data_IF_080528620644
#
_entry.id   IF_080528620644
#
_cell.length_a   1.000
_cell.length_b   1.000
_cell.length_c   1.000
_cell.angle_alpha   90.00
_cell.angle_beta   90.00
_cell.angle_gamma   90.00
#
_symmetry.space_group_name_H-M   'P 1'
#
loop_
_entity.id
_entity.type
_entity.pdbx_description
1 polymer ?
#
# COMPACT_ATOMS: atom_id res chain seq x y z
N UNK A 1 -8.80 21.83 -1.64
CA UNK A 1 -7.36 22.21 -1.80
C UNK A 1 -6.37 22.02 -1.16
N UNK A 2 -6.53 22.70 -0.15
CA UNK A 2 -5.77 22.10 0.80
C UNK A 2 -4.72 20.67 1.35
N UNK A 3 -6.15 20.09 1.62
CA UNK A 3 -6.12 18.17 1.56
C UNK A 3 -5.64 17.48 0.22
N UNK A 4 -5.86 17.75 -0.72
CA UNK A 4 -5.29 17.46 -2.22
C UNK A 4 -3.73 18.01 -2.45
N UNK A 5 -3.34 19.05 -1.78
CA UNK A 5 -1.89 19.44 -1.76
C UNK A 5 -1.12 18.44 -0.82
N UNK A 6 -1.47 18.65 0.36
CA UNK A 6 -1.08 17.17 1.12
C UNK A 6 -0.42 16.29 0.74
N UNK A 7 -1.76 15.70 0.09
CA UNK A 7 -1.83 14.39 -0.38
C UNK A 7 -0.40 14.26 -1.36
N UNK A 8 -0.56 15.35 -2.61
CA UNK A 8 0.45 15.30 -3.48
C UNK A 8 1.97 15.74 -2.65
N UNK A 9 2.18 16.59 -2.06
CA UNK A 9 3.10 16.63 -1.11
C UNK A 9 3.65 15.47 -0.66
N UNK A 10 2.89 14.21 0.02
CA UNK A 10 3.54 13.13 1.01
C UNK A 10 3.61 12.45 0.04
N UNK A 11 2.86 12.30 -1.70
CA UNK A 11 3.47 11.44 -2.91
C UNK A 11 5.10 11.87 -3.31
N UNK A 12 5.02 13.34 -3.24
CA UNK A 12 6.88 13.51 -3.83
C UNK A 12 7.25 13.80 -2.61
N UNK A 13 7.63 13.51 -1.32
CA UNK A 13 8.46 13.05 -0.52
C UNK A 13 8.63 11.25 -0.59
N UNK A 14 9.74 11.09 -1.90
CA UNK A 14 10.04 10.30 -1.33
C UNK A 14 10.90 10.18 0.20
N UNK A 15 11.05 9.51 0.85
CA UNK A 15 11.65 9.93 2.11
C UNK A 15 13.49 9.34 1.30
N UNK A 16 14.44 10.55 1.30
CA UNK A 16 15.38 10.45 1.33
C UNK A 16 16.45 9.52 2.72
N UNK A 17 15.38 7.89 2.78
CA UNK A 17 16.30 7.05 3.38
C UNK A 17 17.29 6.88 2.52
N UNK A 18 18.59 7.56 3.54
CA UNK A 18 19.87 6.60 3.26
C UNK A 18 19.90 5.70 3.96
N UNK A 19 19.52 4.52 3.07
CA UNK A 19 19.79 3.56 3.90
C UNK A 19 20.99 2.92 4.19
N UNK A 20 21.30 3.59 5.90
CA UNK A 20 22.45 2.83 6.74
C UNK A 20 21.63 2.19 7.35
N UNK A 21 21.78 0.81 6.29
CA UNK A 21 21.78 -0.78 6.76
C UNK A 21 22.44 -0.95 8.01
N UNK A 22 21.77 -0.70 9.53
CA UNK A 22 22.55 -1.66 10.12
C UNK A 22 22.52 -3.59 9.95
N UNK A 23 23.78 -3.81 9.93
CA UNK A 23 23.40 -5.36 9.29
C UNK A 23 23.12 -5.79 10.41
N UNK A 24 22.09 -6.66 10.49
CA UNK A 24 21.77 -8.02 11.39
C UNK A 24 22.29 -8.52 10.86
N UNK A 25 23.67 -9.37 10.75
CA UNK A 25 24.70 -10.65 10.41
C UNK A 25 23.93 -12.12 10.82
N UNK A 26 23.01 -11.98 9.99
CA UNK A 26 22.38 -13.84 9.65
C UNK A 26 22.55 -13.78 8.02
N UNK A 27 24.21 -14.87 8.58
CA UNK A 27 24.75 -15.45 7.52
C UNK A 27 23.22 -16.02 6.36
N UNK A 28 23.58 -14.81 5.25
CA UNK A 28 22.60 -15.16 4.01
C UNK A 28 24.32 -15.52 3.20
N UNK A 29 23.73 -16.37 2.60
CA UNK A 29 25.11 -17.19 1.30
C UNK A 29 25.51 -16.00 0.38
N UNK A 30 26.56 -15.65 0.01
CA UNK A 30 26.68 -14.90 -0.22
C UNK A 30 25.99 -14.45 -1.98
N UNK A 31 25.39 -13.45 -1.96
CA UNK A 31 24.67 -13.18 -3.15
C UNK A 31 25.49 -12.52 -4.51
N UNK A 32 25.47 -13.85 -5.24
CA UNK A 32 26.10 -13.35 -6.65
C UNK A 32 26.02 -12.47 -7.25
N UNK A 33 26.41 -11.48 -8.07
CA UNK A 33 26.09 -10.39 -8.31
C UNK A 33 24.99 -10.58 -9.46
N UNK A 34 24.72 -11.84 -10.14
CA UNK A 34 23.81 -11.81 -10.65
C UNK A 34 22.22 -12.21 -10.33
N UNK A 35 22.34 -12.82 -8.79
CA UNK A 35 21.54 -12.97 -8.16
C UNK A 35 21.22 -11.20 -7.65
N UNK A 36 21.92 -10.52 -7.08
CA UNK A 36 21.54 -8.90 -6.66
C UNK A 36 20.94 -8.44 -8.15
N UNK A 37 21.31 -8.35 -9.14
CA UNK A 37 20.58 -8.16 -10.52
C UNK A 37 19.41 -8.18 -10.52
N UNK A 38 18.74 -9.50 -10.39
CA UNK A 38 17.91 -10.32 -10.13
C UNK A 38 16.62 -9.76 -9.21
N UNK A 39 17.48 -9.47 -8.33
CA UNK A 39 16.50 -9.06 -6.78
C UNK A 39 16.19 -7.73 -7.09
N UNK A 40 16.56 -6.43 -7.58
CA UNK A 40 16.55 -5.61 -8.40
C UNK A 40 15.27 -5.33 -8.46
N UNK A 41 14.88 -5.87 -9.87
CA UNK A 41 13.78 -6.31 -10.47
C UNK A 41 12.41 -6.74 -9.64
N UNK A 42 12.95 -7.88 -8.48
CA UNK A 42 11.88 -8.57 -7.87
C UNK A 42 11.29 -6.86 -6.60
N UNK A 43 12.41 -6.23 -6.59
CA UNK A 43 11.66 -4.77 -5.79
C UNK A 43 11.20 -4.29 -6.17
N UNK A 44 11.25 -3.73 -7.32
CA UNK A 44 10.70 -3.16 -7.99
C UNK A 44 9.01 -3.90 -8.56
N UNK A 45 9.17 -4.88 -8.37
CA UNK A 45 7.59 -5.60 -8.70
C UNK A 45 7.21 -5.73 -7.56
N UNK A 46 7.99 -6.09 -6.19
CA UNK A 46 6.90 -5.68 -4.98
C UNK A 46 6.10 -4.06 -4.86
N UNK A 47 7.23 -3.16 -5.48
CA UNK A 47 6.91 -1.42 -4.93
C UNK A 47 5.38 -1.74 -5.80
N UNK A 48 5.56 -1.74 -7.28
CA UNK A 48 4.55 -1.49 -7.79
C UNK A 48 2.85 -2.52 -7.72
N UNK A 49 3.19 -3.61 -6.99
CA UNK A 49 2.08 -4.36 -7.27
C UNK A 49 1.28 -3.81 -5.48
N UNK A 50 2.02 -3.23 -4.86
CA UNK A 50 1.53 -2.66 -3.06
C UNK A 50 1.02 -1.33 -4.13
N UNK A 51 1.76 -0.66 -4.63
CA UNK A 51 1.61 0.64 -4.52
C UNK A 51 0.51 0.63 -5.46
N UNK A 52 0.22 -0.04 -6.90
CA UNK A 52 -1.15 -0.24 -7.27
C UNK A 52 -2.40 -0.62 -6.62
N UNK A 53 -2.29 -1.60 -5.71
CA UNK A 53 -3.41 -1.79 -5.05
C UNK A 53 -3.32 -0.81 -3.86
N UNK A 54 -2.72 -0.06 -3.76
CA UNK A 54 -3.07 0.74 -2.92
C UNK A 54 -4.14 1.85 -3.15
N UNK A 55 -3.45 2.63 -4.16
CA UNK A 55 -4.28 3.29 -5.01
C UNK A 55 -5.31 2.82 -5.62
N UNK A 56 -5.34 1.75 -5.92
CA UNK A 56 -7.18 1.48 -6.29
C UNK A 56 -8.04 1.24 -5.21
N UNK A 57 -7.58 0.88 -3.73
CA UNK A 57 -8.09 0.95 -2.55
C UNK A 57 -8.85 2.35 -2.41
N UNK A 58 -7.52 2.87 -2.44
CA UNK A 58 -7.93 4.78 -2.04
C UNK A 58 -9.22 5.10 -2.40
N UNK A 59 -9.00 4.87 -4.19
CA UNK A 59 -10.40 5.35 -5.25
C UNK A 59 -11.90 4.70 -4.65
N UNK A 60 -11.25 3.40 -4.23
CA UNK A 60 -12.69 2.64 -4.18
C UNK A 60 -13.42 3.00 -2.77
N UNK A 61 -12.11 3.43 -1.77
CA UNK A 61 -12.80 3.68 -0.50
C UNK A 61 -13.39 5.17 -0.50
N UNK A 62 -13.07 5.99 -0.94
CA UNK A 62 -13.05 7.25 -1.47
C UNK A 62 -14.77 7.58 -2.27
N UNK A 63 -15.23 6.76 -2.69
CA UNK A 63 -16.74 6.46 -3.30
C UNK A 63 -17.22 6.01 -2.60
N UNK A 64 -17.18 4.94 -1.34
CA UNK A 64 -18.02 4.19 -0.44
C UNK A 64 -17.90 4.88 0.57
N UNK A 65 -16.85 6.10 0.90
CA UNK A 65 -17.01 6.42 2.02
C UNK A 65 -17.53 7.67 2.08
N UNK A 66 -17.52 8.01 0.53
CA UNK A 66 -18.30 9.65 0.72
C UNK A 66 -19.62 9.22 0.45
N UNK A 67 -20.42 8.06 0.20
CA UNK A 67 -21.88 7.36 0.02
C UNK A 67 -22.40 7.44 1.34
N UNK A 68 -21.23 6.66 2.39
CA UNK A 68 -21.73 5.99 3.84
C UNK A 68 -21.54 7.38 4.64
N UNK A 69 -20.79 8.53 4.25
CA UNK A 69 -21.44 9.45 5.15
C UNK A 69 -22.58 9.76 4.53
N UNK A 70 -23.26 10.46 3.72
CA UNK A 70 -24.56 10.43 3.03
C UNK A 70 -25.40 9.53 3.83
N UNK A 71 -25.41 8.36 4.03
CA UNK A 71 -26.53 7.58 4.42
C UNK A 71 -26.50 7.97 5.56
N UNK A 72 -25.34 7.81 6.40
CA UNK A 72 -25.32 8.18 8.29
C UNK A 72 -25.96 9.33 8.13
N UNK A 73 -25.88 10.24 7.21
CA UNK A 73 -26.29 11.51 7.74
C UNK A 73 -28.20 11.66 7.76
N UNK A 74 -28.83 11.38 7.27
CA UNK A 74 -29.52 11.05 7.17
C UNK A 74 -30.57 9.83 8.15
N UNK A 75 -29.64 8.66 8.42
CA UNK A 75 -29.77 7.57 9.37
C UNK A 75 -28.58 7.02 10.11
N UNK A 76 -28.32 7.51 11.16
CA UNK A 76 -27.03 7.42 11.86
C UNK A 76 -27.26 5.93 12.25
N UNK A 77 -28.28 5.61 12.48
CA UNK A 77 -28.82 3.87 12.88
C UNK A 77 -27.86 2.88 11.60
N UNK A 78 -27.59 3.44 10.16
CA UNK A 78 -26.74 2.92 9.92
C UNK A 78 -25.45 2.64 9.68
N UNK A 79 -24.75 3.68 10.69
CA UNK A 79 -23.38 3.72 10.65
C UNK A 79 -22.62 2.50 10.47
N UNK A 80 -23.16 1.15 11.46
CA UNK A 80 -22.01 0.03 11.47
C UNK A 80 -22.65 -0.89 10.66
N UNK A 81 -23.36 -0.48 9.44
CA UNK A 81 -23.32 -1.42 7.76
C UNK A 81 -22.21 -0.78 7.51
N UNK A 82 -22.47 0.82 6.83
CA UNK A 82 -21.63 1.78 6.44
C UNK A 82 -19.88 1.31 6.93
N UNK A 83 -19.59 0.94 7.69
CA UNK A 83 -18.87 0.40 8.18
C UNK A 83 -17.86 -0.57 7.59
N UNK A 84 -19.16 -1.64 7.88
CA UNK A 84 -18.65 -2.89 6.41
C UNK A 84 -18.26 -2.76 5.21
N UNK A 85 -19.41 -2.11 4.59
CA UNK A 85 -19.17 -1.70 3.16
C UNK A 85 -17.53 -1.21 2.35
N UNK A 86 -16.96 0.28 4.15
CA UNK A 86 -15.96 0.36 3.63
C UNK A 86 -14.98 -0.15 3.61
N UNK A 87 -14.83 -1.21 4.88
CA UNK A 87 -14.07 -2.48 5.09
C UNK A 87 -13.49 -3.39 4.18
N UNK A 88 -14.83 -3.69 3.59
CA UNK A 88 -14.96 -4.29 1.91
C UNK A 88 -14.19 -4.10 0.65
N UNK A 89 -14.26 -2.31 0.75
CA UNK A 89 -13.45 -1.68 -0.23
C UNK A 89 -12.20 -1.66 0.09
N UNK A 90 -11.68 -2.15 1.30
CA UNK A 90 -9.91 -1.45 1.69
C UNK A 90 -9.44 -3.06 1.44
N UNK A 91 -10.19 -4.03 1.16
CA UNK A 91 -9.82 -5.62 1.34
C UNK A 91 -8.70 -5.80 -0.45
N UNK A 92 -8.94 -4.36 -1.45
CA UNK A 92 -8.23 -4.11 -2.51
C UNK A 92 -6.65 -4.05 -2.50
N UNK A 93 -7.07 -3.39 -1.12
CA UNK A 93 -5.33 -3.14 -0.68
C UNK A 93 -4.35 -4.86 -0.19
N UNK A 94 -5.21 -5.50 0.43
CA UNK A 94 -4.77 -6.53 0.98
C UNK A 94 -4.02 -7.34 0.27
N UNK A 95 -4.56 -7.44 -1.30
CA UNK A 95 -4.39 -7.95 -2.11
C UNK A 95 -2.65 -7.74 -2.73
N UNK A 96 -3.02 -6.23 -3.20
CA UNK A 96 -1.28 -6.25 -3.52
C UNK A 96 -0.20 -5.98 -2.28
N UNK A 97 -0.71 -5.80 -1.03
CA UNK A 97 0.59 -5.96 -0.04
C UNK A 97 0.75 -7.47 0.22
N UNK A 98 -0.52 -8.42 0.04
CA UNK A 98 0.36 -10.17 0.03
C UNK A 98 0.89 -10.67 -1.12
N UNK A 99 0.98 -10.10 -2.16
CA UNK A 99 1.60 -10.51 -3.71
C UNK A 99 2.72 -10.03 -3.79
N UNK A 100 3.07 -8.31 -3.24
CA UNK A 100 4.73 -8.06 -2.72
C UNK A 100 5.26 -8.33 -1.38
N UNK A 101 4.51 -9.54 -0.84
CA UNK A 101 5.06 -10.18 0.48
C UNK A 101 5.15 -12.06 -0.15
N UNK A 102 4.85 -12.05 -1.75
CA UNK A 102 5.02 -13.08 -1.79
C UNK A 102 6.30 -12.63 -2.85
N UNK A 103 6.08 -11.97 -3.65
CA UNK A 103 7.59 -11.35 -4.52
C UNK A 103 9.18 -11.28 -3.45
N UNK A 104 8.65 -10.68 -2.38
CA UNK A 104 9.86 -10.49 -1.39
C UNK A 104 10.05 -11.32 -0.72
N UNK A 105 9.21 -13.14 -0.74
CA UNK A 105 9.95 -13.96 -0.07
C UNK A 105 10.32 -15.19 -0.91
N UNK A 106 10.49 -14.67 -2.66
CA UNK A 106 10.87 -15.58 -3.38
C UNK A 106 12.08 -15.13 -4.00
N UNK A 107 12.99 -13.64 -4.10
CA UNK A 107 13.85 -13.11 -4.19
C UNK A 107 14.99 -13.45 -3.07
#
# INVERSE_FOLDING_TARGET
MLFVVLVLLMMSAIPLVNAGAEAVETGKPAISPEQADVAKFGFIAAAVAFGFGAIAAGIGIANVGAAAMGAISEKPEVAGQALIFIALAEGLVVFGFITALIILGKI
#
